data_IF_143519745785
#
_entry.id   IF_143519745785
#
_cell.length_a   1.000
_cell.length_b   1.000
_cell.length_c   1.000
_cell.angle_alpha   90.00
_cell.angle_beta   90.00
_cell.angle_gamma   90.00
#
_symmetry.space_group_name_H-M   'P 1'
#
loop_
_entity.id
_entity.type
_entity.pdbx_description
1 polymer ?
#
# COMPACT_ATOMS: atom_id res chain seq x y z
N UNK A 1 39.73 16.53 -7.37
CA UNK A 1 38.60 16.44 -7.92
C UNK A 1 38.31 15.11 -7.93
N UNK A 2 38.32 13.74 -6.88
CA UNK A 2 38.09 13.07 -6.71
C UNK A 2 36.89 12.60 -6.10
N UNK A 3 36.97 13.19 -4.84
CA UNK A 3 35.79 12.51 -3.72
C UNK A 3 34.15 13.07 -3.66
N UNK A 4 33.71 14.06 -5.16
CA UNK A 4 32.62 13.92 -5.39
C UNK A 4 31.82 12.46 -5.97
N UNK A 5 32.33 11.84 -6.62
CA UNK A 5 32.18 10.54 -7.34
C UNK A 5 31.49 9.54 -6.44
N UNK A 6 31.91 9.79 -5.01
CA UNK A 6 31.77 8.75 -4.34
C UNK A 6 30.21 8.44 -3.39
N UNK A 7 29.69 9.89 -3.54
CA UNK A 7 28.82 10.21 -2.98
C UNK A 7 27.04 9.84 -3.51
N UNK A 8 27.43 9.50 -5.08
CA UNK A 8 26.04 8.56 -5.82
C UNK A 8 25.74 7.30 -5.67
N UNK A 9 26.75 6.82 -4.85
CA UNK A 9 26.42 5.12 -4.99
C UNK A 9 25.24 4.79 -3.23
N UNK A 10 24.47 5.45 -2.47
CA UNK A 10 23.69 5.58 -1.90
C UNK A 10 22.48 5.37 -2.20
N UNK A 11 22.09 4.31 -2.99
CA UNK A 11 20.30 4.52 -2.99
C UNK A 11 20.13 3.45 -2.05
N UNK A 12 18.69 3.65 -1.73
CA UNK A 12 18.02 2.68 -0.47
C UNK A 12 17.33 1.65 -1.31
N UNK A 13 18.05 0.39 -0.82
CA UNK A 13 17.95 -1.02 -1.38
C UNK A 13 16.61 -1.62 -0.90
N UNK A 14 15.55 -1.25 -1.27
CA UNK A 14 14.29 -1.77 -0.80
C UNK A 14 13.42 -2.77 -1.35
N UNK A 15 13.01 -3.70 -0.91
CA UNK A 15 12.35 -4.96 -1.32
C UNK A 15 12.50 -5.75 -2.87
N UNK A 16 13.01 -5.04 -3.82
CA UNK A 16 12.72 -5.45 -5.28
C UNK A 16 14.08 -6.41 -5.61
N UNK A 17 14.95 -5.89 -5.45
CA UNK A 17 16.21 -6.61 -5.56
C UNK A 17 16.22 -8.08 -4.79
N UNK A 18 15.39 -8.06 -3.66
CA UNK A 18 15.51 -9.65 -3.00
C UNK A 18 14.91 -10.57 -3.91
N UNK A 19 13.60 -10.45 -4.70
CA UNK A 19 13.21 -11.07 -5.69
C UNK A 19 14.07 -11.48 -6.90
N UNK A 20 14.15 -10.43 -7.48
CA UNK A 20 15.03 -10.62 -8.69
C UNK A 20 16.44 -11.34 -8.52
N UNK A 21 17.20 -11.83 -7.59
CA UNK A 21 18.58 -12.39 -6.88
C UNK A 21 18.04 -13.53 -7.00
N UNK A 22 16.66 -14.47 -6.46
CA UNK A 22 16.19 -15.51 -6.72
C UNK A 22 15.97 -16.11 -7.86
N UNK A 23 15.20 -15.18 -8.59
CA UNK A 23 15.00 -16.32 -10.07
C UNK A 23 15.82 -15.59 -11.01
N UNK A 24 17.50 -15.51 -10.81
CA UNK A 24 18.62 -15.00 -11.87
C UNK A 24 19.42 -16.46 -11.67
N UNK A 25 19.00 -17.47 -10.06
CA UNK A 25 20.06 -18.27 -10.07
C UNK A 25 19.22 -19.43 -10.43
N UNK A 26 18.41 -19.64 -10.71
CA UNK A 26 17.35 -20.74 -11.18
C UNK A 26 17.89 -20.81 -12.63
N UNK A 27 18.31 -19.56 -13.46
CA UNK A 27 18.24 -19.98 -15.20
C UNK A 27 19.70 -20.31 -15.34
N UNK A 28 20.98 -20.25 -14.45
CA UNK A 28 21.93 -20.13 -15.02
C UNK A 28 22.91 -21.25 -14.71
N UNK A 29 22.25 -22.55 -14.77
CA UNK A 29 23.27 -23.56 -15.25
C UNK A 29 22.76 -24.80 -16.00
N UNK A 30 22.61 -24.77 -17.30
CA UNK A 30 22.80 -26.17 -18.11
C UNK A 30 22.37 -25.74 -19.75
N UNK A 31 23.70 -25.07 -20.44
CA UNK A 31 23.45 -25.85 -21.81
C UNK A 31 24.38 -27.16 -21.60
N UNK A 32 23.30 -28.30 -22.20
CA UNK A 32 23.63 -29.96 -22.18
C UNK A 32 22.67 -29.57 -23.29
N UNK A 33 23.37 -30.43 -24.38
CA UNK A 33 22.91 -30.93 -25.20
C UNK A 33 22.68 -32.71 -25.17
N UNK A 34 21.67 -32.74 -24.68
CA UNK A 34 21.24 -34.31 -25.27
C UNK A 34 19.98 -34.38 -25.32
N UNK A 35 19.92 -35.14 -26.57
CA UNK A 35 18.48 -35.20 -27.62
C UNK A 35 17.07 -35.75 -27.34
N UNK A 36 16.38 -35.62 -28.08
CA UNK A 36 15.05 -36.81 -28.43
C UNK A 36 15.85 -38.08 -27.69
N UNK A 37 15.03 -38.76 -26.70
CA UNK A 37 13.96 -38.85 -26.36
C UNK A 37 13.05 -39.05 -24.68
N UNK A 38 12.34 -38.43 -25.01
CA UNK A 38 11.43 -38.96 -23.50
C UNK A 38 10.53 -38.72 -23.35
N UNK A 39 9.42 -38.63 -23.72
CA UNK A 39 7.74 -37.98 -23.85
C UNK A 39 7.07 -39.35 -23.20
N UNK A 40 7.48 -39.29 -22.11
CA UNK A 40 6.49 -40.48 -20.91
C UNK A 40 6.94 -40.17 -19.47
N UNK A 41 7.06 -39.18 -19.05
CA UNK A 41 6.80 -39.08 -17.27
C UNK A 41 5.65 -38.07 -17.20
N UNK A 42 4.52 -38.57 -17.35
CA UNK A 42 3.43 -36.90 -17.65
C UNK A 42 2.48 -37.51 -16.76
N UNK A 43 2.60 -39.17 -16.06
CA UNK A 43 1.36 -39.97 -15.50
C UNK A 43 1.27 -40.25 -13.84
N UNK A 44 1.75 -39.69 -12.64
CA UNK A 44 1.75 -40.11 -11.27
C UNK A 44 1.28 -39.28 -10.25
N UNK A 45 0.58 -37.96 -10.82
CA UNK A 45 0.84 -37.27 -9.85
C UNK A 45 -0.87 -36.65 -9.09
N UNK A 46 -1.68 -37.47 -9.86
CA UNK A 46 -2.88 -36.90 -10.10
C UNK A 46 -3.74 -38.07 -9.70
N UNK A 47 -3.44 -38.60 -8.62
CA UNK A 47 -4.27 -39.82 -7.59
C UNK A 47 -4.18 -39.59 -6.15
N UNK A 48 -4.83 -39.25 -5.21
CA UNK A 48 -5.23 -39.85 -3.73
C UNK A 48 -4.94 -38.56 -2.91
N UNK A 49 -5.42 -37.40 -2.88
CA UNK A 49 -5.57 -36.69 -1.23
C UNK A 49 -6.11 -35.30 -2.02
N UNK A 50 -7.61 -35.25 -1.07
CA UNK A 50 -8.08 -35.28 0.09
C UNK A 50 -9.50 -34.98 -0.17
N UNK A 51 -10.47 -35.77 -0.37
CA UNK A 51 -11.77 -35.92 0.31
C UNK A 51 -11.73 -35.13 1.47
N UNK A 52 -12.14 -34.08 1.83
CA UNK A 52 -12.73 -33.70 3.10
C UNK A 52 -13.58 -32.24 2.85
N UNK A 53 -14.52 -32.43 1.73
CA UNK A 53 -15.76 -31.77 2.24
C UNK A 53 -16.64 -32.43 2.75
N UNK A 54 -16.54 -32.20 4.46
CA UNK A 54 -17.15 -32.89 5.68
C UNK A 54 -17.76 -31.56 6.31
N UNK A 55 -19.16 -30.96 5.82
CA UNK A 55 -19.92 -31.07 6.91
C UNK A 55 -19.09 -29.87 7.92
N UNK A 56 -19.95 -28.39 7.89
CA UNK A 56 -20.01 -28.03 8.78
C UNK A 56 -21.25 -28.00 10.02
N UNK A 57 -21.35 -28.74 10.59
CA UNK A 57 -21.72 -28.76 11.52
C UNK A 57 -21.59 -28.00 12.86
N UNK A 58 -22.69 -26.81 12.75
CA UNK A 58 -22.81 -25.81 13.82
C UNK A 58 -22.77 -26.42 15.14
N UNK A 59 -22.15 -26.59 16.31
CA UNK A 59 -21.75 -26.49 17.67
C UNK A 59 -20.81 -26.40 18.03
N UNK A 60 -20.40 -25.36 18.77
CA UNK A 60 -19.50 -25.84 20.39
C UNK A 60 -18.61 -24.75 20.09
N UNK A 61 -17.96 -23.22 20.09
CA UNK A 61 -17.37 -23.25 21.42
C UNK A 61 -15.84 -23.21 21.36
N UNK A 62 -15.37 -22.01 20.69
CA UNK A 62 -13.88 -21.55 20.61
C UNK A 62 -14.17 -19.99 22.22
N UNK A 63 -14.25 -20.41 23.17
CA UNK A 63 -14.61 -19.19 24.19
C UNK A 63 -13.80 -18.00 23.58
N UNK A 64 -14.20 -16.43 23.60
CA UNK A 64 -13.46 -15.46 23.74
C UNK A 64 -12.48 -15.46 24.95
N UNK A 65 -11.16 -15.70 24.20
CA UNK A 65 -10.07 -15.23 25.67
C UNK A 65 -9.77 -13.87 25.85
N UNK A 66 -10.60 -13.70 26.78
CA UNK A 66 -10.45 -12.52 27.95
C UNK A 66 -10.87 -11.21 27.25
N UNK A 67 -12.16 -10.87 27.89
CA UNK A 67 -12.37 -9.41 27.80
C UNK A 67 -11.97 -9.22 29.03
N UNK A 68 -11.28 -7.05 29.09
CA UNK A 68 -11.16 -6.76 30.32
C UNK A 68 -10.40 -6.36 30.55
N UNK A 69 -9.57 -5.95 30.52
CA UNK A 69 -8.41 -4.81 31.02
C UNK A 69 -8.18 -3.61 30.81
N UNK A 70 -9.47 -2.30 30.73
CA UNK A 70 -9.78 -1.27 30.72
C UNK A 70 -9.53 -0.96 29.22
N UNK A 71 -10.48 -0.50 28.40
CA UNK A 71 -10.44 0.11 27.55
C UNK A 71 -9.64 1.55 27.41
N UNK A 72 -8.20 1.42 27.58
CA UNK A 72 -7.45 2.42 26.71
C UNK A 72 -8.16 2.25 25.44
N UNK A 73 -8.85 3.62 25.01
CA UNK A 73 -9.40 3.99 24.25
C UNK A 73 -7.89 4.24 23.25
N UNK A 74 -7.36 3.48 22.70
CA UNK A 74 -6.15 3.89 21.90
C UNK A 74 -6.10 5.33 21.32
N UNK A 75 -5.99 6.43 22.45
CA UNK A 75 -5.61 7.64 21.55
C UNK A 75 -5.37 7.73 20.74
N UNK A 76 -4.25 7.17 19.71
CA UNK A 76 -3.83 6.82 18.81
C UNK A 76 -4.88 7.26 17.49
N UNK A 77 -4.40 8.24 16.83
CA UNK A 77 -5.05 8.36 15.36
C UNK A 77 -4.36 7.46 14.20
N UNK A 78 -5.20 6.67 13.87
CA UNK A 78 -4.72 6.16 12.72
C UNK A 78 -5.01 5.99 11.79
N UNK A 79 -4.13 6.16 10.59
CA UNK A 79 -4.59 6.81 9.40
C UNK A 79 -5.47 5.83 8.41
N UNK A 80 -5.47 4.70 8.65
CA UNK A 80 -6.68 3.64 8.22
C UNK A 80 -7.74 3.47 8.65
N UNK A 81 -8.25 3.47 9.65
CA UNK A 81 -9.04 3.51 10.84
C UNK A 81 -9.88 4.64 10.99
N UNK A 82 -9.40 5.67 10.69
CA UNK A 82 -9.73 6.99 11.23
C UNK A 82 -9.71 8.02 10.26
N UNK A 83 -8.60 8.36 9.61
CA UNK A 83 -8.70 9.30 8.73
C UNK A 83 -9.06 9.01 7.12
N UNK A 84 -8.65 7.52 6.73
CA UNK A 84 -8.97 7.42 5.24
C UNK A 84 -10.37 7.52 5.35
N UNK A 85 -11.40 7.11 6.12
CA UNK A 85 -12.86 7.22 5.56
C UNK A 85 -13.34 8.15 5.47
N UNK A 86 -12.82 9.51 6.38
CA UNK A 86 -13.01 10.59 6.12
C UNK A 86 -12.76 11.31 5.05
N UNK A 87 -11.42 11.26 4.47
CA UNK A 87 -10.90 11.63 3.05
C UNK A 87 -11.65 11.11 2.16
N UNK A 88 -12.10 9.74 2.23
CA UNK A 88 -13.11 8.92 1.49
C UNK A 88 -14.16 9.16 0.99
N UNK A 89 -14.85 9.64 2.01
CA UNK A 89 -16.73 10.27 1.88
C UNK A 89 -16.26 11.76 1.44
N UNK A 90 -15.51 12.45 1.59
CA UNK A 90 -15.58 14.25 1.32
C UNK A 90 -14.50 14.79 0.33
N UNK A 91 -13.52 13.84 0.18
CA UNK A 91 -12.46 14.44 -0.51
C UNK A 91 -11.69 14.01 -1.73
N UNK A 92 -11.69 12.59 -1.69
CA UNK A 92 -11.43 11.64 -3.05
C UNK A 92 -12.06 11.33 -4.29
N UNK A 93 -13.38 12.20 -4.60
CA UNK A 93 -14.13 12.26 -5.51
C UNK A 93 -13.63 13.22 -6.56
N UNK A 94 -13.18 14.20 -5.82
CA UNK A 94 -12.57 15.61 -6.40
C UNK A 94 -10.87 15.55 -6.23
N UNK A 95 -10.22 15.30 -5.37
CA UNK A 95 -9.09 15.06 -5.09
C UNK A 95 -8.06 13.49 -5.07
N UNK A 96 -8.73 12.28 -5.75
CA UNK A 96 -8.87 10.76 -5.54
C UNK A 96 -7.90 10.61 -6.90
N UNK A 97 -8.27 9.38 -7.26
CA UNK A 97 -7.19 8.67 -7.97
C UNK A 97 -7.85 8.63 -9.32
N UNK A 98 -9.17 8.99 -9.94
CA UNK A 98 -9.85 9.19 -11.17
C UNK A 98 -9.51 10.65 -11.82
N UNK A 99 -8.50 10.43 -12.80
CA UNK A 99 -8.16 11.65 -13.61
C UNK A 99 -9.16 12.61 -13.78
N UNK A 100 -9.93 11.99 -14.01
CA UNK A 100 -11.17 12.79 -15.07
C UNK A 100 -12.37 13.57 -13.93
N UNK A 101 -12.08 13.29 -12.78
CA UNK A 101 -12.60 14.49 -11.94
C UNK A 101 -11.84 15.15 -10.92
N UNK A 102 -10.44 15.04 -11.20
CA UNK A 102 -9.31 15.46 -10.58
C UNK A 102 -9.37 16.90 -10.65
N UNK A 103 -9.73 18.03 -9.46
CA UNK A 103 -9.53 19.10 -9.41
C UNK A 103 -7.51 19.41 -9.00
N UNK A 104 -7.07 20.65 -9.47
CA UNK A 104 -5.54 21.04 -9.46
C UNK A 104 -4.53 19.75 -9.43
N UNK A 105 -5.19 18.98 -10.21
CA UNK A 105 -4.17 17.75 -10.08
C UNK A 105 -4.11 17.12 -9.02
N UNK A 106 -4.26 17.11 -7.75
CA UNK A 106 -4.26 17.46 -6.49
C UNK A 106 -4.62 15.75 -5.98
N UNK A 107 -3.59 14.73 -5.26
CA UNK A 107 -3.58 13.30 -5.59
C UNK A 107 -3.87 13.30 -3.36
N UNK A 108 -4.66 13.68 -2.57
CA UNK A 108 -4.92 13.24 -1.26
C UNK A 108 -5.14 11.97 -0.80
N UNK A 109 -5.47 10.58 -2.32
CA UNK A 109 -5.38 9.36 -1.60
C UNK A 109 -3.73 8.77 -1.67
N UNK A 110 -2.98 9.86 -1.71
CA UNK A 110 -1.63 8.87 -1.98
C UNK A 110 -1.09 9.98 -0.82
N UNK A 111 0.39 9.36 -0.38
CA UNK A 111 1.25 10.25 0.49
C UNK A 111 2.23 11.49 -0.45
N UNK A 112 2.50 10.59 -1.28
CA UNK A 112 3.68 11.68 -2.63
C UNK A 112 2.63 13.11 -2.45
N UNK A 113 1.37 12.66 -3.38
CA UNK A 113 0.69 13.27 -4.05
C UNK A 113 0.03 14.50 -2.49
N UNK A 114 -0.06 13.97 -1.71
CA UNK A 114 -0.69 15.11 -0.38
C UNK A 114 0.32 15.77 -0.13
N UNK A 115 1.71 15.16 -0.01
CA UNK A 115 2.96 16.05 0.71
C UNK A 115 3.84 16.62 -0.20
N UNK A 116 3.59 16.31 -1.34
CA UNK A 116 3.99 17.36 -2.38
C UNK A 116 4.09 18.74 -2.98
N UNK A 117 4.99 18.90 -3.10
CA UNK A 117 5.16 20.76 -3.34
C UNK A 117 4.02 20.84 -4.53
N UNK A 118 3.41 21.70 -4.54
CA UNK A 118 2.22 22.31 -5.20
C UNK A 118 2.71 23.75 -5.62
N UNK A 119 3.76 24.52 -5.27
CA UNK A 119 4.21 25.58 -5.88
C UNK A 119 4.48 26.44 -5.19
N UNK A 120 5.00 26.33 -3.74
CA UNK A 120 5.60 26.52 -3.05
C UNK A 120 4.73 26.48 -1.38
N UNK A 121 3.60 25.52 -1.48
CA UNK A 121 3.10 24.96 -0.67
C UNK A 121 2.74 23.44 -0.64
N UNK A 122 2.56 22.82 0.44
CA UNK A 122 1.60 21.58 0.37
C UNK A 122 0.28 21.32 1.15
N UNK A 123 0.01 20.27 0.64
CA UNK A 123 -1.23 20.24 0.55
C UNK A 123 -1.52 19.95 2.42
N UNK A 124 -0.59 18.71 2.75
CA UNK A 124 -0.49 17.73 4.54
C UNK A 124 1.08 18.74 4.49
N UNK A 125 1.47 19.34 5.10
CA UNK A 125 2.65 19.79 5.79
C UNK A 125 2.68 18.79 6.96
N UNK A 126 4.11 17.48 6.97
CA UNK A 126 3.83 16.98 8.33
C UNK A 126 4.56 17.97 9.25
N UNK A 127 3.60 17.27 10.37
CA UNK A 127 4.20 17.80 11.99
C UNK A 127 3.42 19.15 12.20
N UNK A 128 3.19 19.55 11.12
CA UNK A 128 2.79 21.28 11.22
C UNK A 128 1.39 21.37 10.26
N UNK A 129 0.05 21.10 11.35
CA UNK A 129 -0.99 20.98 10.71
C UNK A 129 -1.60 22.60 10.42
N UNK A 130 -1.26 23.77 10.85
CA UNK A 130 -1.26 25.03 10.63
C UNK A 130 -0.73 25.48 9.17
N UNK A 131 0.13 24.95 9.05
CA UNK A 131 0.84 25.16 7.42
C UNK A 131 0.47 24.24 6.45
N UNK A 132 -0.34 23.69 6.67
CA UNK A 132 -1.00 22.81 5.74
C UNK A 132 -2.50 23.24 4.82
N UNK A 133 -2.24 23.34 3.80
CA UNK A 133 -3.37 24.36 3.20
C UNK A 133 -4.89 23.05 3.26
N UNK A 134 -4.53 22.26 3.15
CA UNK A 134 -5.70 21.14 3.25
C UNK A 134 -6.81 22.26 4.80
N UNK A 135 -6.21 22.75 5.83
CA UNK A 135 -6.87 23.18 7.04
C UNK A 135 -7.23 24.47 6.48
N UNK A 136 -6.19 25.24 5.58
CA UNK A 136 -6.73 26.21 5.54
C UNK A 136 -8.23 26.63 4.56
N UNK A 137 -8.47 25.37 3.82
CA UNK A 137 -9.29 25.63 2.93
C UNK A 137 -10.49 24.60 3.50
N UNK A 138 -10.42 24.23 4.73
CA UNK A 138 -11.42 23.19 5.08
C UNK A 138 -12.60 24.70 6.34
N UNK A 139 -11.43 25.43 6.64
CA UNK A 139 -11.57 26.58 7.28
C UNK A 139 -12.07 27.56 7.19
N UNK A 140 -11.82 27.37 5.75
CA UNK A 140 -11.94 29.02 5.14
C UNK A 140 -13.56 29.86 5.40
N UNK A 141 -13.52 30.86 5.58
CA UNK A 141 -14.59 31.60 5.34
C UNK A 141 -15.13 32.06 3.79
N UNK A 142 -14.34 32.31 3.23
CA UNK A 142 -15.20 31.70 1.30
C UNK A 142 -15.39 31.32 1.05
N UNK A 143 -16.60 31.08 0.52
CA UNK A 143 -16.88 29.92 -0.30
C UNK A 143 -16.95 29.38 -1.36
N UNK A 144 -16.10 30.82 -2.12
CA UNK A 144 -15.34 30.06 -3.44
C UNK A 144 -13.89 29.45 -3.66
N UNK A 145 -13.09 28.99 -2.47
CA UNK A 145 -12.10 28.74 -1.86
C UNK A 145 -12.29 27.38 -1.29
N UNK A 146 -13.56 27.32 0.06
CA UNK A 146 -13.63 26.20 0.75
C UNK A 146 -13.79 25.10 0.24
N UNK A 147 -13.41 24.37 0.98
CA UNK A 147 -13.84 22.75 0.81
C UNK A 147 -14.54 21.72 1.77
N UNK A 148 -15.22 20.97 1.11
CA UNK A 148 -15.67 20.56 0.01
C UNK A 148 -16.55 21.63 -0.58
N UNK A 149 -16.55 21.76 -2.05
CA UNK A 149 -17.18 22.80 -2.90
C UNK A 149 -18.47 22.44 -2.92
#
# INVERSE_FOLDING_TARGET
>A
MKLALYLLQRQPKDRQSRYQICVKWLTSTLSISIGLPALLFLATCVARADDAFGRDDGSLGQAPTTGSELDDVDDRVEFGRDVRPILAKHCFTCHGPDPDARQADLRLDTQDGSRGDLGGYQAIMPRDPDASELITRITSEDDDVRMPP
#
